data_IF_175034938633
#
_entry.id   IF_175034938633
#
_cell.length_a   1.000
_cell.length_b   1.000
_cell.length_c   1.000
_cell.angle_alpha   90.00
_cell.angle_beta   90.00
_cell.angle_gamma   90.00
#
_symmetry.space_group_name_H-M   'P 1'
#
loop_
_entity.id
_entity.type
_entity.pdbx_description
1 polymer ?
#
# COMPACT_ATOMS: atom_id res chain seq x y z
N UNK A 1 26.70 46.32 -19.03
CA UNK A 1 26.23 46.26 -19.67
C UNK A 1 24.87 45.53 -19.37
N UNK A 2 23.56 46.40 -19.56
CA UNK A 2 22.32 45.61 -19.10
C UNK A 2 21.23 46.01 -20.28
N UNK A 3 21.01 45.39 -21.19
CA UNK A 3 20.07 45.53 -22.08
C UNK A 3 18.59 45.49 -21.60
N UNK A 4 17.85 46.60 -22.17
CA UNK A 4 16.95 45.93 -21.82
C UNK A 4 15.59 44.70 -21.79
N UNK A 5 15.21 44.39 -20.63
CA UNK A 5 14.31 43.29 -20.38
C UNK A 5 13.48 43.26 -21.33
N UNK A 6 12.60 43.95 -22.50
CA UNK A 6 11.71 43.83 -23.17
C UNK A 6 12.28 42.99 -24.59
N UNK A 7 13.89 43.20 -24.85
CA UNK A 7 14.50 42.80 -26.00
C UNK A 7 14.90 41.65 -25.79
N UNK A 8 15.33 41.26 -24.44
CA UNK A 8 16.02 39.85 -23.61
C UNK A 8 14.38 38.98 -23.85
N UNK A 9 13.40 39.17 -23.55
CA UNK A 9 12.00 38.35 -23.79
C UNK A 9 11.66 38.26 -25.31
N UNK A 10 11.64 38.82 -26.00
CA UNK A 10 11.41 39.14 -27.35
C UNK A 10 12.39 38.00 -28.23
N UNK A 11 13.96 38.22 -27.82
CA UNK A 11 14.94 37.16 -28.35
C UNK A 11 14.68 35.56 -28.40
N UNK A 12 14.39 35.75 -26.75
CA UNK A 12 14.40 34.04 -26.29
C UNK A 12 13.78 32.90 -26.97
N UNK A 13 14.35 31.76 -27.17
CA UNK A 13 13.24 30.65 -28.38
C UNK A 13 12.74 30.70 -27.06
N UNK A 14 11.16 30.50 -27.83
CA UNK A 14 10.21 29.86 -26.88
C UNK A 14 9.96 28.64 -26.89
N UNK A 15 10.23 27.46 -26.17
CA UNK A 15 9.98 25.88 -26.01
C UNK A 15 8.56 26.02 -26.10
N UNK A 16 7.77 25.39 -27.17
CA UNK A 16 7.23 25.32 -27.81
C UNK A 16 6.24 23.86 -26.76
N UNK A 17 6.11 24.14 -25.69
CA UNK A 17 5.29 22.70 -25.05
C UNK A 17 3.61 22.75 -25.52
N UNK A 18 3.60 22.31 -26.78
CA UNK A 18 2.27 21.67 -27.06
C UNK A 18 2.25 19.83 -27.16
N UNK A 19 0.80 19.91 -26.60
CA UNK A 19 1.06 18.03 -27.19
C UNK A 19 0.79 17.95 -28.64
N UNK A 20 1.09 16.43 -28.83
CA UNK A 20 1.45 15.99 -30.43
C UNK A 20 -0.09 16.08 -30.84
N UNK A 21 -0.46 16.62 -32.20
CA UNK A 21 -1.58 16.87 -33.12
C UNK A 21 -1.65 15.18 -32.81
N UNK A 22 -2.98 14.97 -32.41
CA UNK A 22 -3.39 13.71 -32.46
C UNK A 22 -4.74 13.62 -33.67
N UNK A 23 -4.20 12.54 -34.59
CA UNK A 23 -4.62 12.54 -35.90
C UNK A 23 -6.34 11.73 -35.25
N UNK A 24 -7.53 12.12 -35.60
CA UNK A 24 -8.59 11.72 -35.30
C UNK A 24 -9.09 10.63 -36.46
N UNK A 25 -8.92 10.36 -37.24
CA UNK A 25 -8.82 9.21 -38.04
C UNK A 25 -8.22 7.62 -37.59
N UNK A 26 -7.12 8.22 -36.91
CA UNK A 26 -6.28 6.91 -36.34
C UNK A 26 -6.72 6.33 -35.35
N UNK A 27 -7.65 5.51 -35.15
CA UNK A 27 -7.57 5.03 -34.05
C UNK A 27 -6.95 4.13 -33.05
N UNK A 28 -5.62 4.69 -32.40
CA UNK A 28 -5.01 3.26 -31.84
C UNK A 28 -6.15 2.80 -30.50
N UNK A 29 -5.99 1.31 -30.46
CA UNK A 29 -6.21 0.65 -29.16
C UNK A 29 -5.88 1.06 -28.40
N UNK A 30 -6.94 1.24 -27.43
CA UNK A 30 -6.71 1.43 -25.75
C UNK A 30 -5.19 0.61 -25.15
N UNK A 31 -5.16 -0.48 -25.60
CA UNK A 31 -3.77 -0.93 -24.96
C UNK A 31 -3.23 -1.69 -26.51
N UNK A 32 -2.17 -2.48 -26.71
CA UNK A 32 -1.62 -3.26 -27.17
C UNK A 32 -0.65 -4.25 -26.50
N UNK A 33 -0.95 -5.64 -26.56
CA UNK A 33 -0.44 -6.71 -26.04
C UNK A 33 1.18 -6.81 -26.52
N UNK A 34 2.11 -6.93 -25.33
CA UNK A 34 3.28 -7.13 -25.81
C UNK A 34 3.70 -7.85 -26.46
N UNK A 35 5.20 -8.23 -27.21
CA UNK A 35 4.86 -9.10 -28.63
C UNK A 35 5.56 -10.31 -27.46
N UNK A 36 5.77 -10.39 -26.93
CA UNK A 36 6.66 -11.39 -25.54
C UNK A 36 5.59 -11.83 -25.31
N UNK A 37 3.94 -11.80 -24.54
CA UNK A 37 2.91 -12.12 -24.37
C UNK A 37 2.55 -13.16 -25.70
N UNK A 38 2.50 -12.26 -26.68
CA UNK A 38 1.98 -13.39 -27.50
C UNK A 38 2.74 -14.36 -28.37
N UNK A 39 4.29 -13.95 -28.47
CA UNK A 39 4.96 -15.55 -28.55
C UNK A 39 4.42 -16.33 -27.80
N UNK A 40 4.06 -16.40 -26.17
CA UNK A 40 4.26 -17.69 -25.77
C UNK A 40 2.84 -18.24 -25.51
N UNK A 41 1.63 -18.07 -26.00
CA UNK A 41 0.64 -18.49 -26.84
C UNK A 41 1.46 -19.78 -27.83
N UNK A 42 0.83 -21.24 -27.26
CA UNK A 42 1.53 -22.10 -28.63
C UNK A 42 0.87 -21.84 -29.89
N UNK A 43 -0.40 -21.30 -29.91
CA UNK A 43 -1.40 -21.23 -30.92
C UNK A 43 -1.85 -19.71 -31.19
N UNK A 44 -2.29 -19.70 -32.60
CA UNK A 44 -3.04 -18.04 -32.72
C UNK A 44 -4.57 -18.85 -32.34
N UNK A 45 -5.14 -18.35 -30.90
CA UNK A 45 -6.04 -18.92 -30.62
C UNK A 45 -7.13 -17.89 -31.00
N UNK A 46 -8.20 -18.82 -31.98
CA UNK A 46 -9.74 -18.39 -33.10
C UNK A 46 -10.81 -18.51 -31.75
N UNK A 47 -11.24 -17.78 -31.82
CA UNK A 47 -12.61 -17.31 -30.95
C UNK A 47 -13.52 -18.63 -31.80
N UNK A 48 -14.04 -19.63 -30.36
CA UNK A 48 -15.12 -20.66 -30.76
C UNK A 48 -16.43 -20.14 -31.00
N UNK A 49 -17.76 -20.03 -31.88
CA UNK A 49 -18.55 -19.13 -31.94
C UNK A 49 -19.28 -20.60 -31.50
N UNK A 50 -19.28 -21.27 -30.51
CA UNK A 50 -20.21 -22.39 -30.00
C UNK A 50 -19.63 -22.46 -28.84
N UNK A 51 -18.35 -22.14 -28.44
CA UNK A 51 -17.94 -22.93 -27.35
C UNK A 51 -18.46 -21.56 -25.92
N UNK A 52 -18.36 -21.59 -24.85
CA UNK A 52 -18.64 -21.37 -23.90
C UNK A 52 -17.50 -19.81 -23.60
N UNK A 53 -17.89 -18.57 -23.83
CA UNK A 53 -16.96 -17.13 -23.15
C UNK A 53 -16.05 -17.35 -22.59
N UNK A 54 -15.87 -18.17 -21.32
CA UNK A 54 -15.54 -18.67 -20.70
C UNK A 54 -14.28 -19.71 -21.14
N UNK A 55 -14.26 -20.83 -21.77
CA UNK A 55 -13.39 -21.65 -22.68
C UNK A 55 -12.70 -20.55 -23.61
N UNK A 56 -13.30 -20.17 -24.05
CA UNK A 56 -12.73 -19.06 -25.65
C UNK A 56 -12.03 -17.94 -24.81
N UNK A 57 -12.09 -17.21 -23.51
CA UNK A 57 -11.14 -16.44 -22.46
C UNK A 57 -9.40 -17.19 -21.97
N UNK A 58 -9.52 -18.52 -21.61
CA UNK A 58 -8.80 -19.36 -21.74
C UNK A 58 -8.37 -19.83 -22.40
N UNK A 59 -8.56 -20.02 -23.72
CA UNK A 59 -7.24 -20.16 -24.96
C UNK A 59 -6.38 -18.89 -24.88
N UNK A 60 -7.65 -17.92 -24.98
CA UNK A 60 -6.60 -16.43 -24.91
C UNK A 60 -5.23 -16.40 -23.70
N UNK A 61 -5.38 -17.18 -22.67
CA UNK A 61 -4.66 -16.90 -21.91
C UNK A 61 -5.41 -15.79 -20.32
N UNK A 62 -6.26 -15.43 -21.35
CA UNK A 62 -7.26 -14.28 -20.29
C UNK A 62 -8.25 -14.75 -19.34
N UNK A 63 -8.01 -14.25 -18.25
CA UNK A 63 -9.39 -14.74 -17.28
C UNK A 63 -10.47 -13.96 -17.35
N UNK A 64 -11.76 -14.50 -17.27
CA UNK A 64 -13.02 -13.89 -17.44
C UNK A 64 -13.62 -13.18 -16.10
N UNK A 65 -12.94 -13.60 -14.89
CA UNK A 65 -13.45 -13.15 -13.79
C UNK A 65 -12.16 -12.31 -12.95
N UNK A 66 -11.71 -10.66 -13.02
CA UNK A 66 -10.81 -10.46 -12.45
C UNK A 66 -10.63 -10.71 -10.88
N UNK A 67 -12.08 -10.84 -10.29
CA UNK A 67 -12.11 -11.38 -8.61
C UNK A 67 -11.51 -12.65 -8.29
N UNK A 68 -11.59 -13.01 -9.36
CA UNK A 68 -10.85 -14.72 -9.16
C UNK A 68 -9.30 -14.86 -9.10
N UNK A 69 -8.81 -13.74 -9.70
CA UNK A 69 -6.94 -13.31 -9.67
C UNK A 69 -7.06 -13.19 -8.00
N UNK A 70 -8.42 -12.11 -7.49
CA UNK A 70 -7.84 -11.41 -6.25
C UNK A 70 -8.23 -12.57 -4.89
N UNK A 71 -8.93 -13.65 -5.43
CA UNK A 71 -9.31 -14.45 -4.28
C UNK A 71 -7.80 -15.33 -4.22
N UNK A 72 -7.00 -15.79 -4.93
CA UNK A 72 -5.95 -16.74 -5.24
C UNK A 72 -5.13 -15.79 -4.22
N UNK A 73 -4.61 -14.42 -4.46
CA UNK A 73 -3.93 -13.36 -3.40
C UNK A 73 -4.60 -13.10 -2.02
N UNK A 74 -6.30 -13.45 -2.13
CA UNK A 74 -6.97 -12.36 -0.83
C UNK A 74 -7.50 -13.92 0.38
N UNK A 75 -7.77 -15.15 -0.42
CA UNK A 75 -6.96 -16.17 0.72
C UNK A 75 -6.08 -15.61 1.92
N UNK A 76 -6.58 -15.54 2.56
CA UNK A 76 -5.93 -15.39 3.57
C UNK A 76 -4.80 -16.01 3.57
N UNK A 77 -3.75 -15.69 4.16
CA UNK A 77 -2.58 -16.58 3.85
C UNK A 77 -2.79 -17.73 4.97
N UNK A 78 -3.13 -18.99 4.29
CA UNK A 78 -3.74 -20.53 4.73
C UNK A 78 -2.06 -20.67 5.48
N UNK A 79 -1.85 -20.13 7.18
CA UNK A 79 -1.54 -21.16 7.58
C UNK A 79 -1.17 -22.32 7.29
N UNK A 80 -0.61 -22.21 6.29
CA UNK A 80 0.33 -23.60 6.01
C UNK A 80 1.00 -23.17 6.67
N UNK A 81 1.56 -23.57 7.78
CA UNK A 81 2.71 -23.13 8.73
C UNK A 81 3.67 -24.92 7.85
N UNK A 82 3.95 -24.38 6.73
CA UNK A 82 4.96 -24.82 6.04
C UNK A 82 6.25 -24.32 6.64
N UNK A 83 6.76 -25.87 7.65
CA UNK A 83 8.28 -24.99 8.29
C UNK A 83 9.63 -24.66 7.10
N UNK A 84 8.65 -25.37 5.60
CA UNK A 84 9.85 -25.09 4.77
C UNK A 84 9.81 -23.73 3.73
N UNK A 85 9.00 -22.89 4.39
CA UNK A 85 9.05 -21.34 3.50
C UNK A 85 10.36 -21.00 4.60
N UNK A 86 11.36 -21.31 4.19
CA UNK A 86 12.62 -20.80 4.71
C UNK A 86 12.77 -19.80 4.08
N UNK A 87 12.29 -18.52 5.26
CA UNK A 87 12.37 -17.14 5.08
C UNK A 87 14.18 -16.68 4.40
N UNK A 88 13.82 -16.38 2.99
CA UNK A 88 15.20 -16.30 2.59
C UNK A 88 15.90 -15.34 3.43
N UNK A 89 17.08 -15.56 3.83
CA UNK A 89 18.14 -14.55 4.38
C UNK A 89 18.23 -13.58 4.27
N UNK A 90 17.92 -12.99 2.97
CA UNK A 90 17.82 -12.03 1.88
C UNK A 90 16.92 -10.40 2.52
N UNK A 91 15.70 -11.21 2.79
CA UNK A 91 14.63 -10.06 3.27
C UNK A 91 15.34 -9.49 4.78
N UNK A 92 15.11 -8.52 5.02
CA UNK A 92 15.29 -7.98 5.82
C UNK A 92 13.96 -7.49 6.84
N UNK A 93 14.28 -7.61 8.26
CA UNK A 93 12.85 -7.97 8.55
C UNK A 93 11.91 -7.15 9.12
N UNK A 94 12.31 -6.00 8.82
CA UNK A 94 11.33 -4.81 8.58
C UNK A 94 10.48 -4.88 7.34
N UNK A 95 11.02 -5.10 5.77
CA UNK A 95 10.40 -5.92 4.97
C UNK A 95 9.17 -7.03 5.63
N UNK A 96 9.69 -8.27 6.12
CA UNK A 96 8.95 -8.76 6.73
C UNK A 96 7.67 -8.62 7.56
N UNK A 97 8.05 -7.48 8.46
CA UNK A 97 7.00 -7.38 9.36
C UNK A 97 6.30 -6.16 8.78
N UNK A 98 6.60 -5.27 7.42
CA UNK A 98 5.40 -4.53 6.62
C UNK A 98 4.94 -5.78 6.13
N UNK A 99 4.82 -6.88 5.55
CA UNK A 99 4.15 -7.58 4.46
C UNK A 99 3.64 -8.90 5.52
N UNK A 100 3.66 -8.80 6.87
CA UNK A 100 2.77 -9.63 7.81
C UNK A 100 3.67 -10.83 8.01
N UNK A 101 4.30 -11.23 7.79
CA UNK A 101 5.21 -12.41 7.80
C UNK A 101 5.68 -12.30 9.17
N UNK A 102 6.10 -13.17 10.13
CA UNK A 102 6.89 -13.48 11.01
C UNK A 102 8.67 -13.58 10.56
N UNK A 103 8.82 -12.64 11.80
CA UNK A 103 10.78 -12.26 12.10
C UNK A 103 11.04 -13.75 12.23
N UNK A 104 12.48 -13.91 12.07
CA UNK A 104 13.51 -14.78 12.13
C UNK A 104 13.80 -15.59 13.44
N UNK A 105 13.24 -14.57 14.38
CA UNK A 105 13.61 -14.99 15.57
C UNK A 105 12.16 -14.94 16.33
N UNK A 106 10.82 -15.50 15.69
CA UNK A 106 9.63 -15.62 16.23
C UNK A 106 9.20 -14.40 17.35
N UNK A 107 9.68 -13.40 17.27
CA UNK A 107 9.27 -12.55 18.36
C UNK A 107 8.60 -11.61 17.66
N UNK A 108 7.66 -11.03 17.98
CA UNK A 108 6.55 -9.96 17.36
C UNK A 108 7.28 -8.35 17.31
N UNK A 109 7.43 -7.52 16.32
CA UNK A 109 7.84 -6.14 16.46
C UNK A 109 7.34 -4.97 17.83
N UNK A 110 8.69 -4.74 18.23
CA UNK A 110 7.91 -3.64 19.72
C UNK A 110 7.38 -2.55 18.75
N UNK A 111 5.98 -2.51 19.38
CA UNK A 111 5.28 -1.60 18.79
C UNK A 111 6.04 -0.10 18.65
N UNK A 112 5.28 0.86 17.54
CA UNK A 112 6.25 1.96 17.34
C UNK A 112 6.09 2.92 18.31
N UNK A 113 6.83 3.83 18.55
CA UNK A 113 6.82 5.22 19.33
C UNK A 113 5.78 5.97 18.92
N UNK A 114 4.60 6.80 19.55
CA UNK A 114 3.82 7.91 19.13
C UNK A 114 4.40 8.91 18.99
N UNK A 115 3.45 9.66 18.13
CA UNK A 115 3.72 10.55 18.17
C UNK A 115 3.83 11.82 18.91
N UNK A 116 4.08 13.31 18.61
CA UNK A 116 3.81 14.30 19.87
C UNK A 116 2.53 14.61 20.10
N UNK A 117 1.74 14.42 19.45
CA UNK A 117 0.29 14.93 19.22
C UNK A 117 -0.57 14.08 19.87
N UNK A 118 -0.09 12.12 19.46
CA UNK A 118 -0.82 11.27 20.07
C UNK A 118 -0.30 10.83 21.55
N UNK A 119 0.78 11.39 21.80
CA UNK A 119 1.55 11.07 23.54
C UNK A 119 0.21 12.06 24.44
N UNK A 120 0.24 13.70 23.35
CA UNK A 120 -1.08 14.54 24.70
C UNK A 120 -1.93 13.69 24.57
N UNK A 121 -2.55 13.61 23.23
CA UNK A 121 -4.02 12.66 23.52
C UNK A 121 -3.89 11.93 24.46
N UNK A 122 -3.44 10.91 24.49
CA UNK A 122 -3.18 9.53 25.30
C UNK A 122 -2.92 9.87 26.62
N UNK A 123 -2.45 11.03 26.49
CA UNK A 123 -1.71 10.96 28.19
C UNK A 123 -3.46 11.78 29.13
N UNK A 124 -4.20 12.42 28.16
CA UNK A 124 -5.61 13.12 28.73
C UNK A 124 -5.80 12.19 29.01
N UNK A 125 -6.71 11.07 28.27
CA UNK A 125 -7.40 9.35 28.69
C UNK A 125 -6.78 8.62 29.84
N UNK A 126 -5.64 8.43 30.06
CA UNK A 126 -4.74 7.57 30.61
C UNK A 126 -4.81 8.45 32.32
N UNK A 127 -5.09 10.05 32.55
CA UNK A 127 -5.17 10.62 33.58
C UNK A 127 -6.53 10.90 33.83
N UNK A 128 -7.57 10.26 33.35
CA UNK A 128 -9.18 10.69 33.65
C UNK A 128 -9.24 9.03 33.77
N UNK A 129 -8.99 7.35 33.12
CA UNK A 129 -9.74 6.92 33.20
C UNK A 129 -8.57 5.25 33.98
N UNK A 130 -7.49 5.88 33.34
CA UNK A 130 -6.50 4.93 33.90
C UNK A 130 -6.49 3.72 32.95
N UNK A 131 -6.88 2.46 33.51
CA UNK A 131 -6.82 1.49 32.35
C UNK A 131 -8.15 1.11 32.01
N UNK A 132 -9.36 1.79 32.37
CA UNK A 132 -10.27 1.62 31.68
C UNK A 132 -10.72 2.22 30.22
N UNK A 133 -9.88 0.79 29.52
CA UNK A 133 -10.28 0.93 28.15
C UNK A 133 -11.98 0.92 27.68
N UNK A 134 -13.05 0.50 28.05
CA UNK A 134 -14.08 0.65 27.47
C UNK A 134 -15.03 2.62 27.90
N UNK A 135 -14.63 2.83 28.99
CA UNK A 135 -14.90 4.56 29.40
C UNK A 135 -14.52 4.90 28.63
N UNK A 136 -12.88 4.95 28.16
CA UNK A 136 -12.28 5.95 27.39
C UNK A 136 -12.98 5.46 26.12
N UNK A 137 -12.94 4.58 25.70
CA UNK A 137 -13.88 4.60 24.28
C UNK A 137 -15.38 5.36 24.20
N UNK A 138 -16.10 5.44 25.13
CA UNK A 138 -17.11 6.03 25.44
C UNK A 138 -17.13 7.28 25.48
N UNK A 139 -15.78 8.29 25.87
CA UNK A 139 -15.83 9.36 25.88
C UNK A 139 -15.88 10.20 24.78
N UNK A 140 -16.79 10.58 23.89
CA UNK A 140 -16.82 11.25 22.87
C UNK A 140 -16.33 12.39 22.93
N UNK A 141 -15.60 13.24 24.30
CA UNK A 141 -14.86 14.60 24.19
C UNK A 141 -13.50 14.22 23.78
N UNK A 142 -13.16 13.29 25.11
CA UNK A 142 -11.83 13.22 25.34
C UNK A 142 -11.12 11.80 24.26
N UNK A 143 -11.76 11.51 23.77
CA UNK A 143 -11.61 10.22 22.49
C UNK A 143 -12.66 11.46 21.01
N UNK A 144 -12.56 12.13 20.38
CA UNK A 144 -13.04 13.15 19.24
C UNK A 144 -12.56 11.80 18.13
N UNK A 145 -11.85 11.14 18.24
CA UNK A 145 -11.79 10.23 17.02
C UNK A 145 -12.19 8.45 17.19
N UNK A 146 -12.73 8.70 18.11
CA UNK A 146 -13.96 7.24 17.85
C UNK A 146 -12.95 6.10 17.98
N UNK A 147 -11.52 6.05 18.76
CA UNK A 147 -11.17 4.69 18.66
C UNK A 147 -11.77 3.57 19.38
N UNK A 148 -11.46 2.25 18.94
CA UNK A 148 -11.78 1.09 19.44
C UNK A 148 -11.26 0.89 20.47
N UNK A 149 -11.74 -0.03 21.01
CA UNK A 149 -10.88 -0.49 22.45
C UNK A 149 -9.83 -1.24 22.20
N UNK A 150 -9.74 -2.10 21.22
CA UNK A 150 -8.50 -2.49 20.76
C UNK A 150 -7.40 -1.65 20.24
N UNK A 151 -7.84 -0.48 19.53
CA UNK A 151 -6.61 0.54 19.29
C UNK A 151 -6.25 1.47 20.63
N UNK A 152 -7.48 1.43 21.64
CA UNK A 152 -7.08 2.47 22.71
C UNK A 152 -5.85 1.26 23.72
N UNK A 153 -5.86 0.40 23.68
CA UNK A 153 -5.08 -0.71 24.40
C UNK A 153 -3.71 -0.56 23.67
N UNK A 154 -3.41 -0.32 22.51
CA UNK A 154 -2.12 -0.39 21.54
C UNK A 154 -1.74 0.27 21.70
N UNK A 155 -2.39 1.49 21.83
CA UNK A 155 -2.02 3.26 22.09
C UNK A 155 -2.02 3.53 23.71
N UNK A 156 -2.04 2.90 24.50
CA UNK A 156 -1.88 3.13 25.71
C UNK A 156 -0.62 2.23 26.10
N UNK A 157 -0.38 0.77 25.74
CA UNK A 157 0.64 0.38 26.03
C UNK A 157 2.06 0.81 24.98
N UNK A 158 2.01 1.47 24.30
CA UNK A 158 2.70 1.94 23.37
C UNK A 158 3.62 2.73 24.08
N UNK A 159 2.35 3.75 24.90
CA UNK A 159 2.76 5.15 25.85
C UNK A 159 3.42 4.94 27.32
N UNK A 160 3.28 3.47 27.84
CA UNK A 160 3.59 3.34 28.88
C UNK A 160 5.60 2.67 28.92
N UNK A 161 5.51 2.02 27.70
CA UNK A 161 6.57 1.33 26.79
C UNK A 161 7.64 2.86 26.82
N UNK A 162 6.97 3.39 26.37
CA UNK A 162 7.89 4.98 25.87
C UNK A 162 7.52 6.17 26.75
N UNK A 163 7.21 5.82 28.10
CA UNK A 163 6.62 7.23 29.08
C UNK A 163 8.12 7.66 29.42
N UNK A 164 9.29 7.46 29.92
CA UNK A 164 10.25 7.00 30.48
C UNK A 164 11.68 7.84 28.80
N UNK A 165 10.86 7.10 27.44
CA UNK A 165 11.81 7.31 26.82
C UNK A 165 11.92 8.51 26.03
N UNK A 166 12.76 9.04 25.29
CA UNK A 166 12.58 10.37 24.30
C UNK A 166 12.31 10.36 22.84
N UNK A 167 11.12 9.93 21.90
CA UNK A 167 10.70 9.18 20.60
C UNK A 167 12.48 9.81 19.92
N UNK A 168 12.75 10.87 20.27
CA UNK A 168 13.76 11.08 19.03
C UNK A 168 14.89 10.27 19.58
N UNK A 169 15.69 9.66 20.39
CA UNK A 169 16.76 8.57 20.67
C UNK A 169 16.46 7.64 20.66
N UNK A 170 15.37 6.88 20.38
CA UNK A 170 14.72 5.51 19.95
C UNK A 170 14.91 5.27 19.08
N UNK A 171 14.81 6.24 17.85
CA UNK A 171 14.86 6.16 16.56
C UNK A 171 16.60 6.15 15.84
N UNK A 172 17.38 4.98 16.27
CA UNK A 172 18.59 4.12 15.35
C UNK A 172 18.85 3.22 15.66
#
# INVERSE_FOLDING_TARGET
MGGSRRKYKNSRPKVRVGLPKKNPKVLKPAFTIPPKLLQSLVEDPKWDEKGSVTQNYNSFGVVNDPNSLTDSLRAPPSVSDDPNNSGSDLEEDDLKSALGKRRRDGKSALPQPLTSIQRLYISRLVEKYGADFQRMMMDIKLNPMQHSVATLEKLCMSYYIYKNKNPLIVGR
#
